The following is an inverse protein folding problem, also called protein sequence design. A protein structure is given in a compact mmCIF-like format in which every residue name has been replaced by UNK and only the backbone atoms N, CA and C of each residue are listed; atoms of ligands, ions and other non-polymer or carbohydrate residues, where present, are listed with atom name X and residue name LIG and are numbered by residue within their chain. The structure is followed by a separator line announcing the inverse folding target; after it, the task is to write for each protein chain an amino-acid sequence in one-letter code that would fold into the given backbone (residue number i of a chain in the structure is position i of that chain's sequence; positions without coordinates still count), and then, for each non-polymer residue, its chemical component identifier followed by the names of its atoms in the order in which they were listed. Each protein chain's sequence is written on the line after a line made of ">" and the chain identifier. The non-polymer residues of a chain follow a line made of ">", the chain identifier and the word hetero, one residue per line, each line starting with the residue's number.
data_IF_006835507145
#
_entry.id   IF_006835507145
#
_cell.length_a   1.000
_cell.length_b   1.000
_cell.length_c   1.000
_cell.angle_alpha   90.00
_cell.angle_beta   90.00
_cell.angle_gamma   90.00
#
_symmetry.space_group_name_H-M   'P 1'
#
loop_
_entity.id
_entity.type
_entity.pdbx_description
1 polymer ?
2 non-polymer ?
3 water ?
#
# COMPACT_ATOMS: atom_id res chain seq x y z
N UNK A 1 18.75 -0.04 -15.25
CA UNK A 1 19.13 1.31 -14.82
C UNK A 1 19.59 1.29 -13.38
N UNK A 2 20.64 2.06 -13.10
CA UNK A 2 21.22 2.15 -11.77
C UNK A 2 20.61 3.35 -11.04
N UNK A 3 20.21 3.16 -9.78
CA UNK A 3 19.70 4.29 -8.99
C UNK A 3 20.40 4.40 -7.64
N UNK A 4 20.50 5.63 -7.16
CA UNK A 4 21.12 5.90 -5.87
C UNK A 4 20.07 6.44 -4.93
N UNK A 5 19.79 5.71 -3.87
CA UNK A 5 18.68 6.06 -2.98
C UNK A 5 19.18 6.35 -1.59
N UNK A 6 18.54 7.32 -0.96
CA UNK A 6 18.67 7.52 0.47
C UNK A 6 17.49 6.85 1.16
N UNK A 7 17.76 6.00 2.13
CA UNK A 7 16.66 5.47 2.94
C UNK A 7 16.98 5.64 4.42
N UNK A 8 15.94 5.83 5.22
CA UNK A 8 16.11 6.02 6.66
C UNK A 8 16.71 4.79 7.31
N UNK A 9 17.33 4.99 8.48
CA UNK A 9 17.85 3.88 9.28
C UNK A 9 16.73 2.89 9.60
N UNK A 10 15.56 3.42 9.90
CA UNK A 10 14.38 2.62 10.16
C UNK A 10 14.00 1.72 8.97
N UNK A 11 13.96 2.31 7.78
CA UNK A 11 13.68 1.55 6.56
C UNK A 11 14.73 0.49 6.34
N UNK A 12 15.99 0.88 6.42
CA UNK A 12 17.08 -0.06 6.20
C UNK A 12 16.93 -1.27 7.13
N UNK A 13 16.69 -1.00 8.42
CA UNK A 13 16.46 -2.05 9.41
C UNK A 13 15.31 -3.00 9.04
N UNK A 14 14.20 -2.43 8.57
CA UNK A 14 13.03 -3.22 8.22
C UNK A 14 13.34 -4.17 7.06
N UNK A 15 14.15 -3.74 6.10
CA UNK A 15 14.57 -4.62 5.01
C UNK A 15 15.32 -5.84 5.54
N UNK A 16 16.23 -5.62 6.48
CA UNK A 16 16.98 -6.70 7.10
C UNK A 16 16.06 -7.73 7.75
N UNK A 17 15.05 -7.26 8.45
CA UNK A 17 14.09 -8.13 9.12
C UNK A 17 13.28 -8.93 8.10
N UNK A 18 12.99 -8.34 6.95
CA UNK A 18 12.33 -9.07 5.87
C UNK A 18 13.21 -10.22 5.46
N UNK A 19 14.47 -9.92 5.18
CA UNK A 19 15.48 -10.90 4.82
C UNK A 19 15.48 -12.09 5.79
N UNK A 20 15.49 -11.78 7.09
CA UNK A 20 15.52 -12.80 8.14
C UNK A 20 14.26 -13.66 8.17
N UNK A 21 13.10 -13.00 8.07
CA UNK A 21 11.82 -13.69 8.10
C UNK A 21 11.65 -14.61 6.88
N UNK A 22 12.22 -14.19 5.75
CA UNK A 22 12.20 -15.02 4.55
C UNK A 22 13.04 -16.27 4.75
N UNK A 23 14.27 -16.09 5.24
CA UNK A 23 15.17 -17.22 5.50
C UNK A 23 14.61 -18.18 6.57
N UNK A 24 13.55 -17.75 7.25
CA UNK A 24 12.85 -18.60 8.21
C UNK A 24 11.52 -19.12 7.65
N UNK A 25 11.16 -18.68 6.46
CA UNK A 25 9.88 -19.05 5.85
C UNK A 25 10.03 -19.54 4.40
N UNK A 26 10.72 -20.67 4.22
CA UNK A 26 10.90 -21.28 2.91
C UNK A 26 11.80 -20.53 1.94
N UNK A 27 12.99 -20.15 2.40
CA UNK A 27 13.97 -19.48 1.55
C UNK A 27 15.39 -19.90 1.94
N UNK A 28 16.38 -19.53 1.13
CA UNK A 28 17.75 -19.98 1.34
C UNK A 28 18.75 -18.82 1.43
N UNK A 29 19.95 -19.11 1.92
CA UNK A 29 21.02 -18.11 2.02
C UNK A 29 21.39 -17.57 0.64
N UNK A 30 22.24 -16.54 0.61
CA UNK A 30 22.60 -15.82 -0.61
C UNK A 30 21.39 -15.21 -1.31
N UNK A 31 20.37 -16.04 -1.59
CA UNK A 31 19.09 -15.55 -2.06
C UNK A 31 18.46 -14.62 -1.00
N UNK A 32 17.37 -13.96 -1.36
CA UNK A 32 16.73 -12.91 -0.54
C UNK A 32 17.75 -11.85 -0.06
N UNK A 33 18.75 -11.60 -0.90
CA UNK A 33 19.71 -10.53 -0.67
C UNK A 33 19.04 -9.16 -0.43
N UNK A 34 19.80 -8.24 0.13
CA UNK A 34 19.26 -6.93 0.47
C UNK A 34 18.71 -6.25 -0.79
N UNK A 35 19.53 -6.22 -1.83
CA UNK A 35 19.19 -5.50 -3.06
C UNK A 35 17.95 -6.08 -3.71
N UNK A 36 17.88 -7.41 -3.77
CA UNK A 36 16.76 -8.07 -4.41
C UNK A 36 15.46 -7.66 -3.73
N UNK A 37 15.48 -7.64 -2.40
CA UNK A 37 14.33 -7.28 -1.60
C UNK A 37 13.98 -5.80 -1.76
N UNK A 38 15.00 -4.95 -1.68
CA UNK A 38 14.84 -3.52 -1.88
C UNK A 38 14.24 -3.22 -3.23
N UNK A 39 14.74 -3.90 -4.26
CA UNK A 39 14.28 -3.68 -5.61
C UNK A 39 12.84 -4.15 -5.75
N UNK A 40 12.53 -5.24 -5.08
CA UNK A 40 11.18 -5.79 -5.09
C UNK A 40 10.22 -4.83 -4.43
N UNK A 41 10.67 -4.18 -3.36
CA UNK A 41 9.81 -3.26 -2.64
C UNK A 41 9.57 -1.97 -3.40
N UNK A 42 10.56 -1.57 -4.21
CA UNK A 42 10.48 -0.36 -5.01
C UNK A 42 9.50 -0.55 -6.17
N UNK A 43 9.54 -1.73 -6.78
CA UNK A 43 8.64 -2.02 -7.89
C UNK A 43 7.21 -2.24 -7.38
N UNK A 44 7.06 -2.81 -6.19
CA UNK A 44 5.76 -2.90 -5.49
C UNK A 44 5.19 -1.49 -5.25
N UNK A 45 6.03 -0.64 -4.68
CA UNK A 45 5.67 0.75 -4.44
C UNK A 45 5.23 1.45 -5.70
N UNK A 46 5.91 1.17 -6.82
CA UNK A 46 5.48 1.66 -8.12
C UNK A 46 4.11 1.14 -8.53
N UNK A 47 3.85 -0.16 -8.34
CA UNK A 47 2.54 -0.69 -8.68
C UNK A 47 1.48 -0.12 -7.73
N UNK A 48 1.85 0.07 -6.46
CA UNK A 48 0.91 0.66 -5.52
C UNK A 48 0.60 2.10 -5.92
N UNK A 49 1.63 2.84 -6.33
CA UNK A 49 1.41 4.21 -6.76
C UNK A 49 0.50 4.28 -7.99
N UNK A 50 0.73 3.38 -8.95
CA UNK A 50 -0.21 3.30 -10.10
C UNK A 50 -1.65 2.99 -9.64
N UNK A 51 -1.80 2.22 -8.56
CA UNK A 51 -3.15 1.93 -8.04
C UNK A 51 -3.84 3.13 -7.37
N UNK A 52 -3.07 4.04 -6.78
CA UNK A 52 -3.68 5.24 -6.19
C UNK A 52 -4.24 6.13 -7.28
N UNK A 53 -3.66 6.03 -8.47
CA UNK A 53 -4.06 6.87 -9.59
C UNK A 53 -5.48 6.55 -10.06
N UNK B 1 -15.01 -0.47 16.96
CA UNK B 1 -16.15 0.31 16.49
C UNK B 1 -16.84 -0.44 15.36
N UNK B 2 -18.09 -0.12 15.04
CA UNK B 2 -18.84 -0.84 14.00
C UNK B 2 -19.32 0.14 12.95
N UNK B 3 -18.97 -0.10 11.68
CA UNK B 3 -19.14 0.90 10.62
C UNK B 3 -19.77 0.31 9.36
N UNK B 4 -20.55 1.12 8.66
CA UNK B 4 -21.12 0.71 7.37
C UNK B 4 -20.22 1.12 6.21
N UNK B 5 -19.78 0.15 5.41
CA UNK B 5 -19.09 0.44 4.15
C UNK B 5 -20.07 0.23 3.00
N UNK B 6 -19.89 0.98 1.92
CA UNK B 6 -20.70 0.80 0.71
C UNK B 6 -19.73 0.62 -0.43
N UNK B 7 -19.70 -0.57 -0.98
CA UNK B 7 -18.69 -0.94 -1.99
C UNK B 7 -19.32 -1.26 -3.34
N UNK B 8 -18.53 -1.19 -4.39
CA UNK B 8 -19.02 -1.45 -5.75
C UNK B 8 -19.37 -2.91 -5.94
N UNK B 9 -20.18 -3.17 -6.96
CA UNK B 9 -20.41 -4.53 -7.44
C UNK B 9 -19.11 -5.23 -7.75
N UNK B 10 -18.23 -4.49 -8.41
CA UNK B 10 -16.91 -5.03 -8.78
C UNK B 10 -16.11 -5.44 -7.53
N UNK B 11 -16.07 -4.59 -6.51
CA UNK B 11 -15.31 -4.92 -5.29
C UNK B 11 -15.91 -6.14 -4.57
N UNK B 12 -17.23 -6.21 -4.58
CA UNK B 12 -17.91 -7.36 -3.99
C UNK B 12 -17.48 -8.67 -4.65
N UNK B 13 -17.49 -8.69 -5.98
CA UNK B 13 -17.12 -9.88 -6.73
C UNK B 13 -15.64 -10.22 -6.50
N UNK B 14 -14.81 -9.20 -6.43
CA UNK B 14 -13.38 -9.41 -6.29
C UNK B 14 -13.05 -9.96 -4.90
N UNK B 15 -13.74 -9.49 -3.87
CA UNK B 15 -13.53 -10.01 -2.55
C UNK B 15 -14.00 -11.47 -2.48
N UNK B 16 -15.13 -11.76 -3.11
CA UNK B 16 -15.57 -13.13 -3.15
C UNK B 16 -14.52 -13.99 -3.88
N UNK B 17 -13.88 -13.44 -4.91
CA UNK B 17 -12.91 -14.22 -5.68
C UNK B 17 -11.63 -14.44 -4.85
N UNK B 18 -11.27 -13.47 -4.01
CA UNK B 18 -10.15 -13.64 -3.10
C UNK B 18 -10.41 -14.82 -2.16
N UNK B 19 -11.62 -14.88 -1.63
CA UNK B 19 -11.97 -15.92 -0.68
C UNK B 19 -11.97 -17.28 -1.38
N UNK B 20 -12.62 -17.35 -2.54
CA UNK B 20 -12.65 -18.59 -3.31
C UNK B 20 -11.23 -19.09 -3.61
N UNK B 21 -10.34 -18.18 -3.94
CA UNK B 21 -8.93 -18.52 -4.19
C UNK B 21 -8.20 -19.09 -2.96
N UNK B 22 -8.48 -18.53 -1.79
CA UNK B 22 -7.90 -19.03 -0.54
C UNK B 22 -8.36 -20.44 -0.26
N UNK B 23 -9.65 -20.70 -0.50
CA UNK B 23 -10.22 -22.03 -0.36
C UNK B 23 -9.56 -23.01 -1.30
N UNK B 24 -9.45 -22.64 -2.57
CA UNK B 24 -8.80 -23.51 -3.56
C UNK B 24 -7.34 -23.82 -3.15
N UNK B 25 -6.73 -22.87 -2.45
CA UNK B 25 -5.40 -23.06 -1.95
C UNK B 25 -5.36 -23.73 -0.57
N UNK B 26 -6.49 -24.25 -0.11
CA UNK B 26 -6.50 -25.07 1.09
C UNK B 26 -7.18 -24.53 2.35
N UNK B 27 -7.64 -23.28 2.34
CA UNK B 27 -8.35 -22.80 3.52
C UNK B 27 -9.70 -23.47 3.64
N UNK B 28 -10.03 -23.87 4.85
CA UNK B 28 -11.34 -24.44 5.12
C UNK B 28 -12.37 -23.32 5.00
N UNK B 29 -13.57 -23.66 4.57
CA UNK B 29 -14.64 -22.69 4.40
C UNK B 29 -14.84 -21.81 5.65
N UNK B 30 -14.77 -22.41 6.83
CA UNK B 30 -15.00 -21.65 8.06
C UNK B 30 -13.78 -20.79 8.47
N UNK B 31 -12.65 -20.97 7.81
CA UNK B 31 -11.43 -20.24 8.20
C UNK B 31 -11.28 -18.89 7.52
N UNK B 32 -12.07 -18.66 6.48
CA UNK B 32 -11.98 -17.36 5.80
C UNK B 32 -13.35 -16.72 5.73
N UNK B 33 -13.41 -15.40 5.53
CA UNK B 33 -14.68 -14.72 5.58
C UNK B 33 -14.63 -13.42 4.80
N UNK B 34 -15.80 -12.98 4.34
CA UNK B 34 -15.91 -11.73 3.63
C UNK B 34 -15.41 -10.59 4.54
N UNK B 35 -15.91 -10.57 5.78
CA UNK B 35 -15.61 -9.45 6.66
C UNK B 35 -14.14 -9.39 7.09
N UNK B 36 -13.49 -10.53 7.32
CA UNK B 36 -12.06 -10.52 7.65
C UNK B 36 -11.27 -9.99 6.47
N UNK B 37 -11.67 -10.40 5.28
CA UNK B 37 -10.99 -9.93 4.06
C UNK B 37 -11.16 -8.42 3.84
N UNK B 38 -12.36 -7.92 4.04
CA UNK B 38 -12.66 -6.49 3.88
C UNK B 38 -11.83 -5.68 4.89
N UNK B 39 -11.65 -6.22 6.10
CA UNK B 39 -10.81 -5.58 7.13
C UNK B 39 -9.37 -5.46 6.69
N UNK B 40 -8.87 -6.53 6.06
CA UNK B 40 -7.50 -6.52 5.54
C UNK B 40 -7.32 -5.49 4.41
N UNK B 41 -8.30 -5.41 3.53
CA UNK B 41 -8.24 -4.40 2.48
C UNK B 41 -8.41 -2.97 2.97
N UNK B 42 -9.29 -2.77 3.94
CA UNK B 42 -9.39 -1.45 4.58
C UNK B 42 -8.03 -1.06 5.19
N UNK B 43 -7.37 -1.98 5.88
CA UNK B 43 -6.04 -1.71 6.45
C UNK B 43 -5.00 -1.35 5.40
N UNK B 44 -4.97 -2.07 4.28
CA UNK B 44 -4.10 -1.72 3.17
C UNK B 44 -4.38 -0.30 2.64
N UNK B 45 -5.64 0.07 2.55
CA UNK B 45 -6.00 1.41 2.08
C UNK B 45 -5.47 2.48 3.03
N UNK B 46 -5.68 2.26 4.33
CA UNK B 46 -5.19 3.19 5.34
C UNK B 46 -3.67 3.35 5.31
N UNK B 47 -2.96 2.23 5.13
CA UNK B 47 -1.49 2.30 5.06
C UNK B 47 -1.00 3.09 3.90
N UNK B 48 -1.66 2.89 2.76
CA UNK B 48 -1.23 3.56 1.55
C UNK B 48 -1.53 5.05 1.67
N UNK B 49 -2.68 5.35 2.25
CA UNK B 49 -3.09 6.74 2.41
C UNK B 49 -2.16 7.50 3.35
N UNK B 50 -1.76 6.87 4.45
CA UNK B 50 -0.84 7.49 5.41
C UNK B 50 0.53 7.77 4.80
N UNK B 51 0.97 6.90 3.90
CA UNK B 51 2.18 7.17 3.12
C UNK B 51 1.91 8.24 2.08
N UNK C 1 20.69 6.13 5.29
CA UNK C 1 21.55 5.18 4.56
C UNK C 1 21.48 5.39 3.04
N UNK C 2 22.62 5.45 2.39
CA UNK C 2 22.66 5.52 0.94
C UNK C 2 22.61 4.11 0.34
N UNK C 3 21.81 3.91 -0.69
CA UNK C 3 21.61 2.56 -1.24
C UNK C 3 21.75 2.54 -2.76
N UNK C 4 22.60 1.68 -3.30
CA UNK C 4 22.71 1.54 -4.75
C UNK C 4 21.92 0.35 -5.27
N UNK C 5 21.16 0.59 -6.32
CA UNK C 5 20.27 -0.43 -6.82
C UNK C 5 20.15 -0.38 -8.34
N UNK C 6 20.11 -1.55 -8.96
CA UNK C 6 19.77 -1.66 -10.38
C UNK C 6 18.30 -2.04 -10.52
N UNK C 7 17.52 -1.20 -11.20
CA UNK C 7 16.11 -1.47 -11.38
C UNK C 7 15.82 -1.73 -12.87
N UNK C 8 14.61 -2.21 -13.18
CA UNK C 8 14.27 -2.57 -14.55
C UNK C 8 14.14 -1.29 -15.38
N UNK C 9 14.25 -1.40 -16.71
CA UNK C 9 14.06 -0.25 -17.58
C UNK C 9 12.66 0.25 -17.44
N UNK C 10 11.73 -0.69 -17.26
CA UNK C 10 10.33 -0.33 -17.16
C UNK C 10 10.08 0.51 -15.90
N UNK C 11 10.72 0.15 -14.80
CA UNK C 11 10.53 0.91 -13.54
C UNK C 11 11.16 2.29 -13.66
N UNK C 12 12.35 2.32 -14.24
CA UNK C 12 13.05 3.57 -14.52
C UNK C 12 12.20 4.54 -15.35
N UNK C 13 11.61 4.04 -16.44
CA UNK C 13 10.73 4.85 -17.29
C UNK C 13 9.51 5.30 -16.53
N UNK C 14 8.96 4.43 -15.69
CA UNK C 14 7.76 4.82 -14.93
C UNK C 14 8.09 5.97 -13.95
N UNK C 15 9.20 5.85 -13.22
CA UNK C 15 9.58 6.90 -12.28
C UNK C 15 9.87 8.21 -13.03
N UNK C 16 10.57 8.15 -14.16
CA UNK C 16 10.74 9.32 -15.02
C UNK C 16 9.38 9.94 -15.44
N UNK C 17 8.37 9.10 -15.74
CA UNK C 17 7.07 9.66 -16.12
C UNK C 17 6.37 10.33 -14.92
N UNK C 18 6.53 9.80 -13.71
CA UNK C 18 5.94 10.44 -12.51
C UNK C 18 6.49 11.85 -12.31
N UNK C 19 7.81 11.97 -12.47
CA UNK C 19 8.51 13.23 -12.28
C UNK C 19 8.11 14.26 -13.34
N UNK C 20 7.94 13.81 -14.58
CA UNK C 20 7.59 14.73 -15.66
C UNK C 20 6.15 15.21 -15.48
N UNK C 21 5.30 14.37 -14.94
CA UNK C 21 3.93 14.78 -14.66
C UNK C 21 3.94 15.89 -13.59
N UNK C 22 4.72 15.69 -12.54
CA UNK C 22 4.78 16.65 -11.45
C UNK C 22 5.32 17.99 -11.92
N UNK C 23 6.31 17.89 -12.79
CA UNK C 23 6.95 19.04 -13.40
C UNK C 23 5.88 19.89 -14.11
N UNK C 24 4.97 19.20 -14.79
CA UNK C 24 3.94 19.90 -15.55
C UNK C 24 2.88 20.48 -14.61
N UNK C 25 2.89 20.03 -13.36
CA UNK C 25 1.97 20.53 -12.35
C UNK C 25 2.61 21.67 -11.57
N UNK C 26 3.80 22.10 -11.98
CA UNK C 26 4.50 23.18 -11.32
C UNK C 26 5.46 22.76 -10.22
N UNK C 27 5.76 21.47 -10.13
CA UNK C 27 6.68 21.00 -9.09
C UNK C 27 8.14 21.33 -9.42
N UNK C 28 8.94 21.50 -8.38
CA UNK C 28 10.37 21.77 -8.54
C UNK C 28 11.17 21.16 -7.38
N UNK C 29 12.51 21.33 -7.44
CA UNK C 29 13.43 20.83 -6.42
C UNK C 29 13.17 19.37 -6.02
N UNK C 30 13.04 19.09 -4.72
CA UNK C 30 12.90 17.72 -4.23
C UNK C 30 11.68 17.03 -4.82
N UNK C 31 10.63 17.81 -5.13
CA UNK C 31 9.41 17.26 -5.73
C UNK C 31 9.64 16.65 -7.10
N UNK C 32 10.73 17.04 -7.78
CA UNK C 32 11.04 16.40 -9.06
C UNK C 32 12.33 15.57 -9.05
N UNK C 33 12.81 15.21 -7.86
CA UNK C 33 14.05 14.44 -7.76
C UNK C 33 13.78 12.95 -8.03
N UNK C 34 14.55 12.37 -8.94
CA UNK C 34 14.39 10.97 -9.23
C UNK C 34 14.67 10.15 -7.94
N UNK C 35 15.82 10.41 -7.36
CA UNK C 35 16.28 9.75 -6.14
C UNK C 35 15.27 9.88 -5.02
N UNK C 36 14.74 11.08 -4.83
CA UNK C 36 13.81 11.27 -3.71
C UNK C 36 12.51 10.53 -3.97
N UNK C 37 12.05 10.54 -5.22
CA UNK C 37 10.81 9.84 -5.58
C UNK C 37 11.00 8.33 -5.43
N UNK C 38 12.12 7.81 -5.91
CA UNK C 38 12.39 6.38 -5.81
C UNK C 38 12.44 5.94 -4.34
N UNK C 39 13.00 6.79 -3.48
CA UNK C 39 13.02 6.48 -2.05
C UNK C 39 11.63 6.43 -1.45
N UNK C 40 10.76 7.37 -1.85
CA UNK C 40 9.39 7.40 -1.34
C UNK C 40 8.66 6.14 -1.81
N UNK C 41 8.94 5.69 -3.02
CA UNK C 41 8.27 4.50 -3.55
C UNK C 41 8.74 3.22 -2.82
N UNK C 42 10.02 3.17 -2.50
CA UNK C 42 10.56 2.05 -1.74
C UNK C 42 9.91 1.99 -0.35
N UNK C 43 9.81 3.14 0.34
CA UNK C 43 9.10 3.22 1.62
C UNK C 43 7.62 2.80 1.48
N UNK C 44 6.97 3.19 0.37
CA UNK C 44 5.58 2.84 0.18
C UNK C 44 5.42 1.33 0.04
N UNK C 45 6.30 0.71 -0.74
CA UNK C 45 6.27 -0.72 -0.92
C UNK C 45 6.52 -1.43 0.40
N UNK C 46 7.38 -0.84 1.22
CA UNK C 46 7.64 -1.40 2.53
C UNK C 46 6.43 -1.33 3.47
N UNK C 47 5.74 -0.20 3.50
CA UNK C 47 4.54 -0.07 4.35
C UNK C 47 3.48 -1.10 3.92
N UNK C 48 3.35 -1.33 2.62
CA UNK C 48 2.36 -2.28 2.10
C UNK C 48 2.70 -3.71 2.48
N UNK C 49 3.96 -4.08 2.25
CA UNK C 49 4.41 -5.43 2.52
C UNK C 49 4.25 -5.77 4.00
N UNK C 50 4.48 -4.77 4.85
CA UNK C 50 4.32 -4.92 6.29
C UNK C 50 2.90 -5.30 6.75
N UNK C 51 1.89 -5.04 5.93
CA UNK C 51 0.51 -5.33 6.35
C UNK C 51 0.23 -6.85 6.44
N UNK C 52 1.03 -7.64 5.73
CA UNK C 52 0.89 -9.11 5.74
C UNK C 52 1.78 -9.81 6.76
N UNK C 53 2.43 -9.01 7.61
CA UNK C 53 3.34 -9.56 8.60
C UNK C 53 2.83 -9.37 10.03
N UNK D 1 -22.74 -2.56 -2.44
CA UNK D 1 -23.32 -3.44 -1.44
C UNK D 1 -22.95 -2.90 -0.07
N UNK D 2 -23.85 -2.99 0.90
CA UNK D 2 -23.48 -2.54 2.25
C UNK D 2 -22.69 -3.63 2.93
N UNK D 3 -21.56 -3.25 3.53
CA UNK D 3 -20.75 -4.17 4.33
C UNK D 3 -20.66 -3.60 5.73
N UNK D 4 -21.27 -4.28 6.68
CA UNK D 4 -21.16 -3.82 8.07
C UNK D 4 -19.93 -4.48 8.66
N UNK D 5 -19.03 -3.67 9.22
CA UNK D 5 -17.73 -4.16 9.59
C UNK D 5 -17.36 -3.70 11.01
N UNK D 6 -16.91 -4.62 11.87
CA UNK D 6 -16.23 -4.15 13.08
C UNK D 6 -14.84 -3.70 12.67
N UNK D 7 -14.38 -2.56 13.16
CA UNK D 7 -13.01 -2.15 12.89
C UNK D 7 -12.28 -1.80 14.20
N UNK D 8 -10.95 -1.88 14.16
CA UNK D 8 -10.10 -1.64 15.32
C UNK D 8 -10.19 -0.17 15.76
N UNK D 9 -9.84 0.10 17.00
CA UNK D 9 -9.81 1.46 17.49
C UNK D 9 -8.77 2.28 16.75
N UNK D 10 -7.66 1.65 16.38
CA UNK D 10 -6.65 2.29 15.54
C UNK D 10 -7.23 2.81 14.24
N UNK D 11 -7.95 1.97 13.51
CA UNK D 11 -8.51 2.39 12.23
C UNK D 11 -9.56 3.50 12.41
N UNK D 12 -10.37 3.38 13.43
CA UNK D 12 -11.40 4.35 13.74
C UNK D 12 -10.81 5.73 13.94
N UNK D 13 -9.79 5.79 14.79
CA UNK D 13 -9.05 7.00 15.07
C UNK D 13 -8.36 7.54 13.82
N UNK D 14 -7.71 6.68 13.05
CA UNK D 14 -7.03 7.11 11.83
C UNK D 14 -8.00 7.70 10.80
N UNK D 15 -9.18 7.12 10.66
CA UNK D 15 -10.14 7.62 9.68
C UNK D 15 -10.67 8.98 10.17
N UNK D 16 -10.91 9.07 11.48
CA UNK D 16 -11.28 10.34 12.10
C UNK D 16 -10.21 11.43 11.92
N UNK D 17 -8.94 11.08 12.08
CA UNK D 17 -7.88 12.06 11.82
C UNK D 17 -7.89 12.55 10.38
N UNK D 18 -8.13 11.64 9.44
CA UNK D 18 -8.22 12.00 8.02
C UNK D 18 -9.33 12.99 7.76
N UNK D 19 -10.51 12.70 8.28
CA UNK D 19 -11.66 13.62 8.19
C UNK D 19 -11.29 14.98 8.78
N UNK D 20 -10.68 14.98 9.97
CA UNK D 20 -10.27 16.20 10.65
C UNK D 20 -9.29 17.02 9.82
N UNK D 21 -8.32 16.36 9.23
CA UNK D 21 -7.35 17.05 8.38
C UNK D 21 -8.08 17.70 7.20
N UNK D 22 -8.97 16.95 6.55
CA UNK D 22 -9.75 17.50 5.42
C UNK D 22 -10.55 18.74 5.83
N UNK D 23 -11.19 18.68 6.99
CA UNK D 23 -11.94 19.82 7.49
C UNK D 23 -11.00 21.00 7.69
N UNK D 24 -9.82 20.72 8.19
CA UNK D 24 -8.84 21.78 8.41
C UNK D 24 -8.36 22.37 7.10
N UNK D 25 -8.36 21.56 6.04
CA UNK D 25 -7.94 22.05 4.72
C UNK D 25 -9.06 22.80 4.00
N UNK D 26 -10.27 22.79 4.59
CA UNK D 26 -11.37 23.55 4.03
C UNK D 26 -12.63 22.77 3.69
N UNK D 27 -12.64 21.45 3.87
CA UNK D 27 -13.82 20.64 3.53
C UNK D 27 -15.02 21.02 4.41
N UNK D 28 -16.21 21.10 3.80
CA UNK D 28 -17.44 21.31 4.56
C UNK D 28 -17.86 20.03 5.27
N UNK D 29 -18.42 20.15 6.47
CA UNK D 29 -18.83 18.97 7.22
C UNK D 29 -19.86 18.14 6.46
N UNK D 30 -20.69 18.82 5.66
CA UNK D 30 -21.74 18.17 4.87
C UNK D 30 -21.21 17.28 3.74
N UNK D 31 -20.00 17.57 3.28
CA UNK D 31 -19.37 16.80 2.19
C UNK D 31 -18.38 15.81 2.78
N UNK D 32 -18.53 15.54 4.07
CA UNK D 32 -17.58 14.69 4.76
C UNK D 32 -18.39 13.61 5.44
N UNK D 33 -17.84 12.39 5.47
CA UNK D 33 -18.59 11.25 5.98
C UNK D 33 -17.63 10.14 6.39
N UNK D 34 -17.81 9.59 7.58
CA UNK D 34 -16.99 8.45 7.99
C UNK D 34 -17.15 7.30 7.01
N UNK D 35 -18.39 6.96 6.73
CA UNK D 35 -18.72 5.86 5.79
C UNK D 35 -18.14 6.06 4.40
N UNK D 36 -18.29 7.26 3.86
CA UNK D 36 -17.74 7.53 2.54
C UNK D 36 -16.21 7.43 2.60
N UNK D 37 -15.58 7.92 3.66
CA UNK D 37 -14.11 7.90 3.74
C UNK D 37 -13.61 6.49 3.83
N UNK D 38 -14.16 5.72 4.77
CA UNK D 38 -13.82 4.30 4.87
C UNK D 38 -14.10 3.49 3.59
N UNK D 39 -15.23 3.75 2.95
CA UNK D 39 -15.57 3.01 1.74
C UNK D 39 -14.50 3.25 0.67
N UNK D 40 -14.04 4.50 0.51
CA UNK D 40 -13.06 4.79 -0.56
C UNK D 40 -11.72 4.15 -0.23
N UNK D 41 -11.37 4.13 1.06
CA UNK D 41 -10.16 3.45 1.52
C UNK D 41 -10.20 1.93 1.25
N UNK D 42 -11.37 1.32 1.39
CA UNK D 42 -11.48 -0.09 1.03
C UNK D 42 -11.30 -0.32 -0.45
N UNK D 43 -11.84 0.56 -1.30
CA UNK D 43 -11.71 0.37 -2.73
C UNK D 43 -10.25 0.52 -3.13
N UNK D 44 -9.58 1.51 -2.55
CA UNK D 44 -8.14 1.68 -2.75
C UNK D 44 -7.41 0.39 -2.29
N UNK D 45 -7.73 -0.12 -1.11
CA UNK D 45 -7.03 -1.27 -0.59
C UNK D 45 -7.17 -2.50 -1.49
N UNK D 46 -8.33 -2.64 -2.09
CA UNK D 46 -8.51 -3.73 -3.02
C UNK D 46 -7.58 -3.58 -4.23
N UNK D 47 -7.47 -2.37 -4.79
CA UNK D 47 -6.53 -2.14 -5.90
C UNK D 47 -5.07 -2.41 -5.47
N UNK D 48 -4.74 -2.03 -4.24
CA UNK D 48 -3.38 -2.29 -3.76
C UNK D 48 -3.14 -3.80 -3.65
N UNK D 49 -4.15 -4.53 -3.18
CA UNK D 49 -4.02 -5.98 -3.04
C UNK D 49 -3.83 -6.62 -4.40
N UNK D 50 -4.53 -6.11 -5.41
CA UNK D 50 -4.34 -6.66 -6.75
C UNK D 50 -2.94 -6.37 -7.29
N UNK D 51 -2.39 -5.21 -6.91
CA UNK D 51 -1.01 -4.84 -7.29
C UNK D 51 0.08 -5.72 -6.66
N UNK D 52 -0.26 -6.49 -5.64
CA UNK D 52 0.73 -7.37 -5.02
C UNK D 52 0.79 -8.70 -5.78
X LIG E 1 -18.65 -13.26 6.91
X LIG E 1 -20.11 -13.46 7.21
X LIG E 1 -18.40 -11.80 6.91
X LIG E 1 -17.85 -13.90 8.03
X LIG E 1 -18.29 -13.94 5.59
X LIG F 1 17.96 13.46 -8.96
X LIG F 1 16.90 13.70 -10.04
X LIG F 1 19.33 13.70 -9.55
X LIG F 1 17.73 14.40 -7.83
X LIG F 1 17.92 12.02 -8.50
X LIG G 1 2.20 11.96 -7.31
X LIG G 1 3.11 12.87 -8.10
X LIG G 1 1.22 12.78 -6.52
X LIG G 1 1.47 11.09 -8.30
X LIG G 1 3.04 11.15 -6.35
X LIG H 1 -5.69 14.31 2.39
X LIG H 1 -6.37 14.12 3.72
X LIG H 1 -4.23 14.01 2.55
X LIG H 1 -6.32 13.37 1.37
X LIG H 1 -5.82 15.74 1.94
#
# INVERSE_FOLDING_TARGET
>A
AKVNLYISNDAYEKINAIIEKRRQEGAREKDVSFSATASMLLELGLRVHEAQM
>B
AKVNLYISNDAYEKINAIIEKRRQEGAREKDVSFSATASMLLELGLRVHEAQM
>C
AKVNLYISNDAYEKINAIIEKRRQEGAREKDVSFSATASMLLELGLRVHEAQM
>D
AKVNLYISNDAYEKINAIIEKRRQEGAREKDVSFSATASMLLELGLRVHEAQM
>E hetero
1 PO4 P O1 O2 O3 O4
>F hetero
1 PO4 P O1 O2 O3 O4
>G hetero
1 PO4 P O1 O2 O3 O4
>H hetero
1 PO4 P O1 O2 O3 O4
#
